data_IF_192788994334
#
_entry.id   IF_192788994334
#
_cell.length_a   1.000
_cell.length_b   1.000
_cell.length_c   1.000
_cell.angle_alpha   90.00
_cell.angle_beta   90.00
_cell.angle_gamma   90.00
#
_symmetry.space_group_name_H-M   'P 1'
#
loop_
_entity.id
_entity.type
_entity.pdbx_description
1 polymer ?
#
# COMPACT_ATOMS: atom_id res chain seq x y z
N UNK A 1 -1.18 26.12 4.68
CA UNK A 1 0.02 25.53 5.16
C UNK A 1 1.04 24.85 3.61
N UNK A 2 2.01 25.06 3.59
CA UNK A 2 3.06 25.43 2.34
C UNK A 2 3.35 23.74 2.18
N UNK A 3 2.86 22.79 1.61
CA UNK A 3 2.85 21.68 0.98
C UNK A 3 4.25 21.68 -0.27
N UNK A 4 5.63 21.28 0.12
CA UNK A 4 6.74 21.58 -0.50
C UNK A 4 6.78 20.79 -1.94
N UNK A 5 7.16 21.62 -2.94
CA UNK A 5 7.58 20.91 -4.14
C UNK A 5 7.08 19.91 -4.67
N UNK A 6 6.39 19.03 -4.85
CA UNK A 6 5.99 18.10 -5.33
C UNK A 6 6.23 18.44 -7.17
N UNK A 7 7.08 17.76 -7.61
CA UNK A 7 7.32 17.49 -8.91
C UNK A 7 6.38 17.84 -9.86
N UNK A 8 5.40 18.59 -10.51
CA UNK A 8 4.41 18.71 -11.38
C UNK A 8 4.07 16.68 -11.51
N UNK A 9 3.18 16.92 -10.75
CA UNK A 9 1.47 15.87 -10.65
C UNK A 9 1.07 16.11 -11.99
N UNK A 10 0.69 15.58 -12.60
CA UNK A 10 -0.89 15.70 -13.58
C UNK A 10 -2.08 15.50 -12.38
N UNK A 11 -2.71 16.33 -11.82
CA UNK A 11 -3.45 16.07 -11.36
C UNK A 11 -4.88 15.60 -12.63
N UNK A 12 -5.25 14.63 -12.80
CA UNK A 12 -6.06 13.67 -13.02
C UNK A 12 -7.31 13.91 -11.80
N UNK A 13 -8.67 14.78 -12.39
CA UNK A 13 -9.74 14.96 -11.32
C UNK A 13 -9.72 13.90 -10.44
N UNK A 14 -9.65 14.38 -8.56
CA UNK A 14 -9.68 14.09 -7.69
C UNK A 14 -8.02 12.72 -7.43
N UNK A 15 -7.20 12.55 -8.48
CA UNK A 15 -6.68 11.81 -8.13
C UNK A 15 -4.95 12.83 -8.36
N UNK A 16 -3.95 11.79 -7.99
CA UNK A 16 -2.62 11.91 -8.10
C UNK A 16 -1.72 10.94 -8.05
N UNK A 17 -0.26 11.13 -8.63
CA UNK A 17 0.12 10.13 -9.01
C UNK A 17 1.75 10.05 -8.55
N UNK A 18 2.08 9.10 -7.33
CA UNK A 18 3.06 9.33 -6.95
C UNK A 18 4.59 8.10 -7.07
N UNK A 19 5.48 8.17 -7.26
CA UNK A 19 6.80 7.68 -7.66
C UNK A 19 7.10 6.97 -6.49
N UNK A 20 6.83 5.67 -6.70
CA UNK A 20 7.15 5.05 -4.99
C UNK A 20 8.81 5.44 -4.85
N UNK A 21 9.39 5.60 -4.00
CA UNK A 21 10.58 5.70 -3.42
C UNK A 21 11.82 4.95 -3.78
N UNK A 22 12.57 5.18 -4.29
CA UNK A 22 14.24 3.80 -4.90
C UNK A 22 13.66 3.20 -3.48
N UNK A 23 14.69 3.59 -2.25
CA UNK A 23 14.62 3.38 -0.68
C UNK A 23 13.39 2.36 -0.34
N UNK A 24 12.32 2.66 -0.99
CA UNK A 24 11.18 2.39 -0.10
C UNK A 24 10.90 0.66 -0.21
N UNK A 25 11.08 0.07 0.94
CA UNK A 25 11.38 -1.64 1.19
C UNK A 25 9.76 -2.24 2.28
N UNK A 26 9.44 -0.84 2.74
CA UNK A 26 8.04 -1.14 3.83
C UNK A 26 6.74 -2.02 3.28
N UNK A 27 6.56 -1.83 1.98
CA UNK A 27 5.79 -2.52 1.13
C UNK A 27 5.68 -3.69 0.11
N UNK A 28 6.76 -3.64 0.64
CA UNK A 28 7.66 -5.16 -0.39
C UNK A 28 6.14 -6.61 0.55
N UNK A 29 6.23 -7.47 -0.63
CA UNK A 29 6.09 -7.64 -2.14
C UNK A 29 5.05 -7.03 -3.43
N UNK A 30 4.37 -6.24 -2.35
CA UNK A 30 3.39 -5.67 -3.31
C UNK A 30 3.64 -4.02 -3.94
N UNK A 31 4.21 -3.46 -3.20
CA UNK A 31 4.81 -1.99 -3.87
C UNK A 31 6.47 -2.11 -4.24
N UNK A 32 6.76 -2.24 -5.02
CA UNK A 32 8.34 -2.34 -5.82
C UNK A 32 8.88 -0.91 -5.93
N UNK A 33 10.39 -0.72 -5.58
CA UNK A 33 11.41 0.58 -5.99
C UNK A 33 10.85 0.85 -7.68
N UNK A 34 10.56 2.13 -8.15
CA UNK A 34 10.24 2.18 -9.33
C UNK A 34 8.84 2.40 -10.19
N UNK A 35 7.80 1.73 -9.34
CA UNK A 35 6.48 1.81 -9.49
C UNK A 35 5.95 2.91 -9.45
N UNK A 36 4.80 3.42 -10.20
CA UNK A 36 3.76 4.59 -10.10
C UNK A 36 2.60 4.31 -8.87
N UNK A 37 2.20 5.26 -7.73
CA UNK A 37 1.03 4.62 -6.86
C UNK A 37 0.08 5.69 -7.86
N UNK A 38 -0.81 5.24 -8.19
CA UNK A 38 -2.34 6.06 -8.71
C UNK A 38 -3.07 6.35 -7.43
N UNK A 39 -3.11 7.80 -6.74
CA UNK A 39 -4.07 7.49 -5.48
C UNK A 39 -5.21 8.55 -5.35
N UNK A 40 -6.08 8.07 -4.94
CA UNK A 40 -7.39 8.87 -4.88
C UNK A 40 -7.33 9.95 -3.69
N UNK A 41 -7.84 10.97 -4.01
CA UNK A 41 -7.62 11.97 -2.78
C UNK A 41 -9.01 12.01 -2.21
N UNK A 42 -9.50 11.80 -0.63
CA UNK A 42 -10.15 11.92 -0.16
C UNK A 42 -11.45 10.98 -0.26
N UNK A 43 -11.30 9.57 -0.54
CA UNK A 43 -12.36 8.45 -0.74
C UNK A 43 -13.22 8.50 0.93
N UNK A 44 -14.49 8.58 -0.10
CA UNK A 44 -15.64 8.66 1.20
C UNK A 44 -15.31 7.98 2.96
N UNK A 45 -14.76 6.65 2.23
CA UNK A 45 -14.72 5.29 3.37
C UNK A 45 -13.49 5.06 3.05
N UNK A 46 -12.46 4.74 4.41
CA UNK A 46 -11.66 3.48 4.27
C UNK A 46 -11.56 2.38 5.32
N UNK A 47 -11.02 1.34 4.77
CA UNK A 47 -11.46 -0.28 5.33
C UNK A 47 -10.20 -0.86 5.68
N UNK A 48 -10.23 -1.73 5.96
CA UNK A 48 -9.32 -2.77 6.41
C UNK A 48 -8.84 -3.25 4.73
N UNK A 49 -7.61 -3.72 4.86
CA UNK A 49 -6.58 -3.84 3.84
C UNK A 49 -6.43 -2.66 3.01
N UNK A 50 -7.14 -1.81 2.89
CA UNK A 50 -6.72 -0.32 1.69
C UNK A 50 -4.68 -0.51 1.96
N UNK A 51 -4.45 0.38 1.10
CA UNK A 51 -3.04 0.79 1.19
C UNK A 51 -3.44 2.51 1.34
N UNK A 52 -2.76 3.14 2.14
CA UNK A 52 -3.33 4.64 2.03
C UNK A 52 -1.79 5.34 2.15
N UNK A 53 -1.64 6.68 1.65
CA UNK A 53 -0.61 7.80 1.39
C UNK A 53 -0.80 8.65 2.55
N UNK A 54 0.12 8.87 3.43
CA UNK A 54 0.18 9.52 4.51
C UNK A 54 1.43 10.54 4.20
N UNK A 55 1.25 11.34 5.81
CA UNK A 55 2.68 11.63 5.67
C UNK A 55 3.52 11.29 6.93
N UNK A 56 4.75 10.50 7.00
CA UNK A 56 5.52 10.13 8.23
C UNK A 56 7.00 10.57 8.38
N UNK A 57 7.11 11.24 9.72
CA UNK A 57 8.30 11.96 9.77
C UNK A 57 8.36 13.14 8.59
N UNK A 58 7.34 13.63 8.42
CA UNK A 58 7.73 14.92 7.40
C UNK A 58 7.83 14.35 5.28
N UNK A 59 7.67 13.03 5.61
CA UNK A 59 7.78 11.91 4.10
C UNK A 59 6.55 11.51 3.83
N UNK A 60 6.37 11.27 2.54
CA UNK A 60 5.40 10.56 2.14
C UNK A 60 5.43 8.88 2.29
N UNK A 61 4.64 8.12 2.89
CA UNK A 61 4.50 7.10 3.20
C UNK A 61 3.30 6.80 2.52
N UNK A 62 3.57 5.50 2.06
CA UNK A 62 2.13 4.43 1.90
C UNK A 62 2.14 3.03 2.24
N UNK A 63 1.16 3.23 3.60
CA UNK A 63 0.96 1.92 4.28
C UNK A 63 -0.46 1.01 4.03
N UNK A 64 -0.37 -0.14 5.20
CA UNK A 64 -1.84 -0.95 4.82
C UNK A 64 -2.25 -0.37 6.28
N UNK A 65 -3.88 -0.52 5.84
CA UNK A 65 -4.71 -0.28 6.98
C UNK A 65 -4.68 -1.75 7.94
N UNK A 66 -4.63 -2.14 8.95
CA UNK A 66 -4.55 -3.17 9.36
C UNK A 66 -5.47 -4.03 10.03
N UNK A 67 -6.10 -2.59 11.31
CA UNK A 67 -7.10 -2.56 11.73
C UNK A 67 -7.82 -1.41 11.61
N UNK A 68 -9.64 -1.29 12.15
CA UNK A 68 -10.16 -0.11 12.67
C UNK A 68 -10.88 -0.15 13.36
N UNK A 69 -11.03 0.37 14.52
CA UNK A 69 -11.35 1.02 15.56
C UNK A 69 -11.41 2.22 16.16
N UNK A 70 -13.10 2.21 16.50
CA UNK A 70 -13.36 3.67 16.89
C UNK A 70 -12.89 4.95 16.09
N UNK A 71 -13.62 4.97 14.73
CA UNK A 71 -12.58 5.88 13.91
C UNK A 71 -11.63 6.14 13.91
N UNK A 72 -10.66 5.38 14.50
CA UNK A 72 -9.49 5.09 14.58
C UNK A 72 -8.84 4.17 13.26
N UNK A 73 -7.50 4.43 12.66
CA UNK A 73 -7.05 3.57 11.51
C UNK A 73 -5.69 3.23 12.24
N UNK A 74 -5.14 1.59 11.98
CA UNK A 74 -3.63 1.30 12.63
C UNK A 74 -3.22 1.35 11.42
N UNK A 75 -2.35 1.60 10.85
CA UNK A 75 -1.36 1.31 9.64
C UNK A 75 -0.54 0.67 10.25
N UNK A 76 0.31 0.16 8.92
CA UNK A 76 1.54 -0.63 8.99
C UNK A 76 2.15 -1.11 7.69
N UNK A 77 3.59 -0.51 7.26
CA UNK A 77 4.01 -1.40 5.93
C UNK A 77 3.85 -3.13 6.11
N UNK A 78 3.53 -3.72 5.40
CA UNK A 78 3.46 -4.88 4.98
C UNK A 78 4.93 -6.01 5.50
N UNK A 79 6.36 -5.34 5.06
CA UNK A 79 7.73 -5.83 5.29
C UNK A 79 7.84 -5.02 6.69
N UNK A 80 7.51 -4.12 7.37
CA UNK A 80 7.48 -4.16 8.70
C UNK A 80 7.72 -4.49 9.86
N UNK A 81 8.32 -4.44 10.64
CA UNK A 81 7.70 -5.29 12.54
C UNK A 81 6.99 -4.49 13.25
N UNK A 82 6.63 -3.16 13.10
CA UNK A 82 5.80 -2.45 14.37
C UNK A 82 4.63 -1.59 13.27
N UNK A 83 3.89 -1.26 13.86
CA UNK A 83 2.99 -0.48 13.73
C UNK A 83 3.05 1.05 13.76
N UNK A 84 2.36 2.01 12.68
CA UNK A 84 3.09 3.47 12.57
C UNK A 84 2.13 4.29 13.56
N UNK A 85 0.69 3.56 14.15
CA UNK A 85 0.37 3.80 15.61
C UNK A 85 -1.29 4.36 15.02
N UNK A 86 -1.94 5.17 15.82
CA UNK A 86 -3.54 5.13 15.19
C UNK A 86 -3.45 6.44 14.17
N UNK A 87 -4.49 6.70 13.32
CA UNK A 87 -4.45 7.92 12.32
C UNK A 87 -6.35 7.64 12.54
N UNK A 88 -6.08 9.08 12.39
CA UNK A 88 -7.65 9.32 11.87
C UNK A 88 -7.73 9.75 10.04
N UNK A 89 -8.84 9.70 9.64
CA UNK A 89 -9.11 9.34 8.04
C UNK A 89 -8.38 11.33 7.94
N UNK A 90 -9.18 12.22 8.11
CA UNK A 90 -8.22 13.21 7.91
C UNK A 90 -6.98 13.82 7.92
N UNK A 91 -6.19 12.75 8.59
CA UNK A 91 -4.85 12.58 8.52
C UNK A 91 -3.88 11.77 7.26
N UNK A 92 -5.04 11.10 6.56
CA UNK A 92 -4.53 10.03 5.42
C UNK A 92 -4.58 11.47 3.92
N UNK A 93 -3.51 10.96 3.29
CA UNK A 93 -4.13 12.16 1.85
C UNK A 93 -4.76 11.08 0.62
N UNK A 94 -4.43 10.36 0.83
CA UNK A 94 -5.63 9.42 -0.01
C UNK A 94 -5.55 8.35 -0.31
N UNK A 95 -5.96 7.04 -0.52
CA UNK A 95 -6.30 5.42 -1.15
C UNK A 95 -5.28 5.42 -2.50
N UNK A 96 -4.25 3.89 -1.93
CA UNK A 96 -3.80 3.63 -3.56
C UNK A 96 -5.07 2.84 -4.05
N UNK A 97 -5.31 3.42 -5.13
CA UNK A 97 -6.13 2.57 -6.17
C UNK A 97 -5.41 1.69 -7.44
N UNK A 98 -4.62 2.00 -7.41
CA UNK A 98 -3.56 1.28 -8.88
C UNK A 98 -1.72 1.62 -8.53
N UNK A 99 -1.60 0.08 -9.02
CA UNK A 99 0.32 0.33 -8.70
C UNK A 99 0.81 0.01 -10.07
N UNK A 100 1.14 1.19 -10.81
CA UNK A 100 1.59 0.97 -12.45
C UNK A 100 3.29 0.69 -12.64
N UNK A 101 3.29 -0.18 -13.00
CA UNK A 101 4.87 -0.73 -13.15
C UNK A 101 5.35 -0.30 -15.16
N UNK A 102 6.52 -0.27 -15.60
CA UNK A 102 6.29 -0.20 -16.82
C UNK A 102 5.31 -1.54 -17.96
N UNK A 103 5.77 -2.68 -17.14
CA UNK A 103 5.12 -3.70 -17.76
C UNK A 103 3.42 -3.93 -17.66
N UNK A 104 2.91 -3.46 -16.56
CA UNK A 104 1.65 -4.37 -16.05
C UNK A 104 1.14 -3.21 -15.00
N UNK A 105 -0.10 -3.34 -14.40
CA UNK A 105 -0.83 -2.63 -13.40
C UNK A 105 -1.75 -3.44 -12.52
N UNK A 106 -1.20 -3.30 -11.21
CA UNK A 106 -2.07 -4.10 -10.49
C UNK A 106 -3.35 -2.95 -10.20
N UNK A 107 -4.60 -3.50 -10.37
CA UNK A 107 -5.90 -2.65 -9.83
C UNK A 107 -6.42 -3.07 -8.44
N UNK A 108 -6.11 -2.17 -7.13
CA UNK A 108 -6.82 -2.59 -6.11
C UNK A 108 -7.78 -2.87 -6.11
N UNK A 109 -9.09 -2.11 -6.97
CA UNK A 109 -10.07 -1.89 -6.68
C UNK A 109 -10.71 -3.00 -7.09
N UNK A 110 -10.47 -4.05 -8.15
CA UNK A 110 -11.00 -5.35 -8.52
C UNK A 110 -11.10 -5.94 -7.73
N UNK A 111 -12.82 -6.63 -7.70
CA UNK A 111 -13.00 -7.57 -6.69
C UNK A 111 -12.68 -9.00 -6.64
N UNK A 112 -11.80 -9.34 -8.19
CA UNK A 112 -11.32 -10.64 -8.16
C UNK A 112 -9.94 -10.69 -7.32
N UNK A 113 -9.35 -9.47 -6.70
CA UNK A 113 -8.49 -9.16 -5.76
C UNK A 113 -8.80 -9.13 -4.33
N UNK A 114 -10.03 -9.13 -4.34
CA UNK A 114 -10.48 -9.26 -3.10
C UNK A 114 -9.98 -10.60 -1.92
N UNK A 115 -9.57 -11.21 -2.41
CA UNK A 115 -8.58 -12.52 -1.77
C UNK A 115 -7.50 -11.92 -1.34
N UNK A 116 -6.79 -11.62 -2.36
CA UNK A 116 -5.83 -10.86 -1.78
C UNK A 116 -5.37 -10.32 -0.57
N UNK A 117 -6.46 -9.00 -0.89
CA UNK A 117 -6.50 -7.79 0.09
C UNK A 117 -6.81 -9.13 2.05
N UNK A 118 -7.09 -10.19 1.84
CA UNK A 118 -7.55 -10.73 2.67
C UNK A 118 -6.15 -11.61 2.88
N UNK A 119 -5.79 -11.95 2.29
CA UNK A 119 -4.61 -12.64 2.33
C UNK A 119 -3.28 -12.04 2.61
N UNK A 120 -3.14 -10.84 2.12
CA UNK A 120 -1.85 -9.67 2.45
C UNK A 120 -2.35 -9.02 4.05
N UNK A 121 -3.58 -8.61 4.06
CA UNK A 121 -3.97 -8.79 5.68
C UNK A 121 -3.53 -9.79 6.56
N UNK A 122 -4.18 -11.04 6.44
CA UNK A 122 -3.57 -11.79 7.38
C UNK A 122 -2.19 -12.14 7.18
N UNK A 123 -1.31 -12.27 6.14
CA UNK A 123 -0.21 -12.21 6.39
C UNK A 123 0.72 -10.81 6.83
N UNK A 124 0.21 -9.85 6.80
CA UNK A 124 0.78 -8.34 7.57
C UNK A 124 0.25 -8.83 9.21
N UNK A 125 -0.95 -9.72 9.81
CA UNK A 125 -0.65 -10.06 10.72
C UNK A 125 0.15 -11.14 11.51
N UNK A 126 0.69 -12.26 10.92
CA UNK A 126 1.11 -13.06 10.92
C UNK A 126 2.76 -12.47 11.24
N UNK A 127 3.27 -12.03 10.82
CA UNK A 127 4.05 -10.86 10.55
C UNK A 127 4.78 -10.38 11.95
N UNK A 128 3.61 -9.46 12.53
CA UNK A 128 3.34 -9.35 13.80
C UNK A 128 3.47 -10.29 14.65
N UNK A 129 3.55 -11.54 14.89
CA UNK A 129 3.73 -12.80 16.25
C UNK A 129 4.76 -13.18 15.56
N UNK A 130 5.22 -13.23 14.41
CA UNK A 130 6.35 -14.30 14.20
C UNK A 130 7.46 -13.53 12.99
N UNK A 131 8.00 -12.44 13.88
CA UNK A 131 8.69 -11.51 12.55
C UNK A 131 10.04 -12.67 11.92
N UNK A 132 10.49 -13.34 12.79
CA UNK A 132 11.70 -14.10 12.49
C UNK A 132 11.39 -15.31 10.90
N UNK A 133 10.00 -16.05 11.11
CA UNK A 133 9.24 -16.89 9.84
C UNK A 133 9.39 -15.84 8.90
N UNK A 134 8.57 -14.75 8.59
CA UNK A 134 8.73 -13.67 7.90
C UNK A 134 9.69 -12.90 7.34
N UNK A 135 10.97 -13.14 7.60
CA UNK A 135 12.44 -12.63 7.29
C UNK A 135 12.48 -12.75 5.48
N UNK A 136 11.48 -12.49 5.33
CA UNK A 136 11.58 -13.02 3.73
C UNK A 136 11.95 -12.03 2.49
N UNK A 137 13.27 -11.33 2.60
CA UNK A 137 14.11 -10.94 1.20
C UNK A 137 14.05 -12.03 -0.16
N UNK A 138 12.92 -12.75 -0.35
CA UNK A 138 12.76 -14.00 -1.21
C UNK A 138 11.42 -14.21 -1.57
N UNK A 139 9.70 -13.40 -1.00
CA UNK A 139 9.00 -13.57 -1.04
C UNK A 139 8.71 -14.12 -2.90
N UNK A 140 8.99 -12.99 -3.50
CA UNK A 140 9.24 -13.08 -5.39
C UNK A 140 9.14 -14.07 -5.62
N UNK A 141 10.59 -15.25 -5.03
CA UNK A 141 10.89 -16.70 -5.45
C UNK A 141 9.91 -17.63 -5.47
N UNK A 142 8.95 -17.33 -4.79
CA UNK A 142 7.97 -18.46 -4.72
C UNK A 142 6.83 -18.80 -5.50
N UNK A 143 7.05 -19.83 -6.53
CA UNK A 143 6.45 -19.90 -8.10
C UNK A 143 4.81 -19.84 -7.83
N UNK A 144 4.60 -20.06 -6.67
CA UNK A 144 2.98 -19.50 -6.22
C UNK A 144 2.43 -18.30 -6.27
N UNK A 145 3.46 -17.34 -5.59
CA UNK A 145 3.56 -16.21 -5.46
C UNK A 145 3.35 -15.24 -7.17
N UNK A 146 4.15 -15.87 -7.99
CA UNK A 146 4.50 -15.44 -9.12
C UNK A 146 3.15 -16.11 -10.13
N UNK A 147 2.88 -16.85 -9.36
CA UNK A 147 1.47 -17.34 -10.49
C UNK A 147 0.45 -16.64 -9.78
N UNK A 148 -0.06 -16.42 -8.55
CA UNK A 148 -0.73 -15.27 -7.96
C UNK A 148 -0.56 -13.96 -8.55
N UNK A 149 0.57 -13.38 -8.62
CA UNK A 149 0.41 -11.94 -9.54
C UNK A 149 0.42 -12.17 -10.56
N UNK A 150 0.94 -13.24 -11.70
CA UNK A 150 0.34 -13.29 -13.09
C UNK A 150 -0.82 -13.97 -13.05
N UNK A 151 -1.64 -13.85 -12.29
CA UNK A 151 -3.36 -14.28 -12.43
C UNK A 151 -3.69 -12.51 -11.91
N UNK A 152 -3.46 -11.49 -10.92
CA UNK A 152 -3.47 -10.38 -11.18
C UNK A 152 -2.94 -9.18 -12.13
N UNK A 153 -2.14 -9.94 -12.65
CA UNK A 153 -1.83 -8.83 -14.09
C UNK A 153 -2.96 -9.25 -15.75
N UNK A 154 -3.78 -10.05 -15.54
CA UNK A 154 -4.51 -10.79 -16.46
C UNK A 154 -6.02 -10.42 -16.04
N UNK A 155 -5.94 -9.71 -15.47
CA UNK A 155 -7.94 -9.22 -15.53
C UNK A 155 -8.00 -7.52 -15.21
#
# INVERSE_FOLDING_TARGET
>A
MNIPSLKKKSLIKNHFIIKAPTKGGSMIPIIKEGSHLLVRLGPKQYQKGDIVVFLKEGQLAAHRIIKTKNSSLILKGDNNSDVDGFFEAKQLLGKVEKIIYPEYTIDLNNRKNQFLKHFFALYSRLNLKFPFLFKIRKLYKIPFLKKLYRFSIKS
#
